data_IF_522459981432
#
_entry.id   IF_522459981432
#
_cell.length_a   1.000
_cell.length_b   1.000
_cell.length_c   1.000
_cell.angle_alpha   90.00
_cell.angle_beta   90.00
_cell.angle_gamma   90.00
#
_symmetry.space_group_name_H-M   'P 1'
#
loop_
_entity.id
_entity.type
_entity.pdbx_description
1 polymer ?
#
# COMPACT_ATOMS: atom_id res chain seq x y z
N UNK A 1 6.10 -16.75 21.07
CA UNK A 1 6.19 -15.69 19.70
C UNK A 1 5.62 -16.24 19.01
N UNK A 2 4.52 -15.53 18.41
CA UNK A 2 3.59 -15.56 16.82
C UNK A 2 4.50 -15.47 15.81
N UNK A 3 4.34 -15.75 14.71
CA UNK A 3 4.42 -15.41 13.15
C UNK A 3 4.72 -13.74 13.20
N UNK A 4 4.00 -13.17 13.73
CA UNK A 4 3.96 -11.77 13.73
C UNK A 4 4.82 -11.50 14.10
N UNK A 5 5.10 -11.51 15.65
CA UNK A 5 6.19 -11.41 16.47
C UNK A 5 7.83 -11.52 15.85
N UNK A 6 8.01 -12.27 14.78
CA UNK A 6 8.82 -12.99 14.52
C UNK A 6 9.52 -12.56 13.74
N UNK A 7 8.30 -11.77 12.64
CA UNK A 7 8.25 -11.20 11.49
C UNK A 7 8.98 -9.65 11.92
N UNK A 8 7.97 -9.21 12.58
CA UNK A 8 8.71 -8.09 13.07
C UNK A 8 9.70 -7.74 13.72
N UNK A 9 10.46 -8.64 14.27
CA UNK A 9 11.77 -8.58 14.43
C UNK A 9 12.77 -8.93 14.18
N UNK A 10 12.45 -9.55 13.02
CA UNK A 10 13.43 -9.90 11.83
C UNK A 10 13.40 -8.58 10.84
N UNK A 11 12.72 -7.64 10.37
CA UNK A 11 12.49 -6.89 9.90
C UNK A 11 12.83 -5.78 10.45
N UNK A 12 13.10 -5.79 12.13
CA UNK A 12 14.02 -4.59 12.76
C UNK A 12 15.06 -4.79 12.67
N UNK A 13 15.28 -6.34 12.88
CA UNK A 13 16.83 -6.64 12.56
C UNK A 13 18.06 -5.67 11.12
N UNK A 14 16.86 -5.68 10.23
CA UNK A 14 16.97 -5.83 8.72
C UNK A 14 16.85 -3.92 9.30
N UNK A 15 16.34 -3.08 9.57
CA UNK A 15 16.12 -1.57 9.65
C UNK A 15 17.55 -1.12 10.34
N UNK A 16 18.25 -2.05 11.41
CA UNK A 16 19.24 -1.54 12.34
C UNK A 16 20.54 -1.90 12.01
N UNK A 17 20.78 -2.97 10.86
CA UNK A 17 21.75 -3.64 10.62
C UNK A 17 22.59 -2.85 8.77
N UNK A 18 21.41 -2.17 8.17
CA UNK A 18 21.85 -1.29 7.02
C UNK A 18 23.00 -1.61 6.48
N UNK A 19 23.65 -2.71 5.96
CA UNK A 19 24.54 -3.18 5.11
C UNK A 19 24.03 -3.45 3.42
N UNK A 20 25.01 -2.50 2.89
CA UNK A 20 24.69 -2.77 1.60
C UNK A 20 24.12 -4.07 0.82
N UNK A 21 24.37 -5.43 1.33
CA UNK A 21 24.20 -6.44 1.21
C UNK A 21 22.73 -7.53 1.31
N UNK A 22 21.71 -6.70 1.62
CA UNK A 22 20.71 -7.49 2.65
C UNK A 22 19.47 -7.17 1.89
N UNK A 23 19.67 -6.95 0.31
CA UNK A 23 18.54 -5.98 -0.15
C UNK A 23 17.63 -7.84 -0.49
N UNK A 24 18.31 -8.65 -0.71
CA UNK A 24 17.58 -10.17 -0.91
C UNK A 24 16.71 -10.61 0.78
N UNK A 25 17.26 -10.28 1.60
CA UNK A 25 17.01 -10.69 2.81
C UNK A 25 15.49 -9.85 2.63
N UNK A 26 15.20 -8.20 2.51
CA UNK A 26 14.43 -7.64 2.77
C UNK A 26 13.38 -8.04 1.84
N UNK A 27 13.49 -8.31 0.28
CA UNK A 27 12.75 -8.91 -0.41
C UNK A 27 11.76 -10.35 0.33
N UNK A 28 12.90 -11.23 0.55
CA UNK A 28 12.45 -12.13 0.67
C UNK A 28 11.44 -12.12 1.87
N UNK A 29 11.64 -11.41 3.15
CA UNK A 29 10.63 -10.60 3.83
C UNK A 29 9.44 -10.14 3.76
N UNK A 30 9.52 -9.29 2.53
CA UNK A 30 8.55 -8.55 1.87
C UNK A 30 7.27 -9.69 0.94
N UNK A 31 7.85 -10.32 0.54
CA UNK A 31 7.08 -11.63 -0.68
C UNK A 31 6.41 -12.47 0.45
N UNK A 32 6.76 -12.81 2.04
CA UNK A 32 6.56 -13.71 2.76
C UNK A 32 5.73 -12.71 4.00
N UNK A 33 5.23 -11.71 4.15
CA UNK A 33 4.27 -10.84 5.17
C UNK A 33 3.51 -12.08 6.10
N UNK A 34 3.61 -12.43 7.23
CA UNK A 34 2.43 -12.85 8.03
C UNK A 34 1.22 -12.42 7.63
N UNK A 35 -0.20 -12.95 7.55
CA UNK A 35 -1.09 -12.56 6.98
C UNK A 35 -2.23 -12.00 7.86
N UNK A 36 -1.29 -12.32 9.33
CA UNK A 36 -1.82 -11.62 10.54
C UNK A 36 -1.83 -9.82 10.66
N UNK A 37 -1.18 -9.47 9.69
CA UNK A 37 -0.55 -7.80 9.39
C UNK A 37 -1.73 -7.08 8.62
N UNK A 38 -2.63 -8.16 7.60
CA UNK A 38 -4.01 -7.27 7.26
C UNK A 38 -5.05 -7.51 8.38
N UNK A 39 -5.34 -7.30 9.09
CA UNK A 39 -6.58 -7.16 10.23
C UNK A 39 -7.21 -8.60 10.40
N UNK A 40 -8.32 -8.03 10.76
CA UNK A 40 -9.10 -7.68 10.11
C UNK A 40 -9.58 -6.45 11.38
N UNK A 41 -8.67 -6.49 12.17
CA UNK A 41 -8.39 -4.99 13.70
C UNK A 41 -7.43 -5.08 13.19
N UNK A 42 -7.09 -3.44 13.98
CA UNK A 42 -5.63 -2.93 13.40
C UNK A 42 -5.22 -2.78 14.95
N UNK A 43 -3.77 -3.28 15.49
CA UNK A 43 -3.66 -3.21 17.03
C UNK A 43 -2.43 -2.40 16.91
N UNK A 44 -1.66 -1.71 17.90
CA UNK A 44 -0.27 -1.27 17.75
C UNK A 44 0.99 -1.46 16.97
N UNK A 45 0.83 -3.42 17.41
CA UNK A 45 2.08 -4.22 16.78
C UNK A 45 1.56 -4.03 14.95
N UNK A 46 0.17 -4.55 14.46
CA UNK A 46 -0.26 -4.59 12.91
C UNK A 46 0.12 -3.27 12.41
N UNK A 47 -0.11 -2.42 12.98
CA UNK A 47 0.08 -1.21 12.50
C UNK A 47 1.29 -0.81 12.08
N UNK A 48 2.35 -0.83 13.32
CA UNK A 48 3.37 -0.80 12.94
C UNK A 48 4.32 -2.05 11.65
N UNK A 49 3.87 -3.08 11.75
CA UNK A 49 3.91 -4.25 10.71
C UNK A 49 3.76 -3.79 9.52
N UNK A 50 2.50 -3.43 9.31
CA UNK A 50 1.99 -2.64 7.50
C UNK A 50 2.91 -1.66 7.41
N UNK A 51 2.98 -0.81 8.23
CA UNK A 51 3.85 -0.06 8.25
C UNK A 51 5.17 -0.02 7.25
N UNK A 52 6.20 -0.68 8.14
CA UNK A 52 7.36 -1.48 8.28
C UNK A 52 7.32 -2.21 6.87
N UNK A 53 6.04 -2.90 6.29
CA UNK A 53 6.16 -3.81 5.10
C UNK A 53 5.73 -2.63 4.37
N UNK A 54 5.29 -2.18 4.43
CA UNK A 54 4.76 -0.67 3.13
C UNK A 54 6.37 -0.02 2.89
N UNK A 55 6.66 0.57 3.77
CA UNK A 55 8.31 0.81 3.47
C UNK A 55 9.27 0.26 3.16
N UNK A 56 9.32 -1.27 3.62
CA UNK A 56 9.86 -2.30 2.74
C UNK A 56 10.16 -2.72 1.52
N UNK A 57 8.21 -2.36 1.11
CA UNK A 57 8.17 -2.41 -0.58
C UNK A 57 8.89 -1.12 -1.02
N UNK A 58 8.44 -0.23 -0.67
CA UNK A 58 8.87 1.62 -1.33
C UNK A 58 11.24 1.66 -1.23
N UNK A 59 11.52 0.77 -0.37
CA UNK A 59 13.03 0.89 -0.18
C UNK A 59 13.33 -0.12 -1.44
N UNK A 60 13.14 -1.39 -1.90
CA UNK A 60 12.93 -2.13 -2.77
C UNK A 60 12.72 -1.27 -4.29
N UNK A 61 11.88 -0.58 -4.01
CA UNK A 61 11.59 0.07 -5.29
C UNK A 61 12.31 1.10 -5.52
N UNK A 62 12.47 1.87 -4.93
CA UNK A 62 13.91 2.75 -4.94
C UNK A 62 15.07 2.25 -5.14
N UNK A 63 15.08 1.20 -4.57
CA UNK A 63 16.52 0.53 -5.19
C UNK A 63 17.08 -0.16 -6.33
N UNK A 64 15.85 -0.28 -7.24
CA UNK A 64 15.29 -0.77 -7.87
C UNK A 64 15.15 -0.05 -9.57
N UNK A 65 14.54 1.65 -9.06
CA UNK A 65 13.97 1.77 -10.13
C UNK A 65 14.69 2.72 -11.55
N UNK A 66 16.53 2.31 -11.34
CA UNK A 66 16.89 2.75 -12.24
C UNK A 66 17.45 1.73 -13.36
N UNK A 67 17.98 0.69 -12.49
CA UNK A 67 18.81 -1.35 -12.92
C UNK A 67 17.40 -1.85 -12.90
N UNK A 68 16.95 -1.92 -12.69
CA UNK A 68 15.51 -2.88 -12.67
C UNK A 68 14.10 -2.65 -12.96
N UNK A 69 13.78 -1.72 -13.57
CA UNK A 69 12.53 -0.92 -13.68
C UNK A 69 11.19 -1.86 -13.46
N UNK A 70 10.92 -2.61 -14.63
CA UNK A 70 9.96 -3.91 -14.12
C UNK A 70 9.97 -4.20 -12.89
N UNK A 71 10.57 -4.22 -12.34
CA UNK A 71 11.04 -5.32 -11.11
C UNK A 71 10.54 -4.14 -10.11
N UNK A 72 11.20 -2.90 -9.90
CA UNK A 72 10.92 -1.49 -9.27
C UNK A 72 9.27 -1.68 -9.19
N UNK A 73 8.44 -1.52 -10.53
CA UNK A 73 7.16 -1.49 -10.65
C UNK A 73 6.48 -2.63 -10.01
N UNK A 74 6.65 -3.71 -10.12
CA UNK A 74 6.35 -5.30 -9.68
C UNK A 74 5.89 -4.95 -7.97
N UNK A 75 7.10 -3.89 -7.02
CA UNK A 75 6.86 -3.76 -5.86
C UNK A 75 5.91 -2.59 -5.63
N UNK A 76 5.98 -1.77 -6.70
CA UNK A 76 4.40 -0.63 -6.20
C UNK A 76 3.47 -1.72 -6.50
N UNK A 77 3.06 -2.06 -7.45
CA UNK A 77 1.89 -2.94 -7.81
C UNK A 77 1.50 -4.20 -6.71
N UNK A 78 2.68 -4.79 -6.25
CA UNK A 78 2.66 -5.85 -4.87
C UNK A 78 1.95 -4.69 -3.26
N UNK A 79 2.59 -3.44 -3.55
CA UNK A 79 2.30 -2.46 -2.45
C UNK A 79 0.72 -2.35 -2.38
N UNK A 80 0.16 -2.00 -3.68
CA UNK A 80 -0.73 -1.27 -4.39
C UNK A 80 -2.10 -2.86 -3.95
N UNK A 81 -1.91 -3.57 -4.20
CA UNK A 81 -2.67 -4.85 -4.45
C UNK A 81 -3.11 -5.48 -3.29
N UNK A 82 -1.98 -5.62 -2.14
CA UNK A 82 -2.24 -5.82 -0.55
C UNK A 82 -3.19 -4.95 -0.17
N UNK A 83 -2.96 -3.40 -0.12
CA UNK A 83 -3.59 -2.52 0.44
C UNK A 83 -5.36 -2.36 -0.03
N UNK A 84 -5.21 -2.40 -1.27
CA UNK A 84 -6.80 -3.08 -2.35
C UNK A 84 -7.15 -4.17 -1.71
N UNK A 85 -6.91 -4.90 -1.37
CA UNK A 85 -7.63 -6.22 -0.60
C UNK A 85 -8.14 -6.03 0.91
N UNK A 86 -7.35 -5.37 1.50
CA UNK A 86 -7.43 -4.66 2.84
C UNK A 86 -8.55 -3.97 2.41
N UNK A 87 -8.68 -2.77 1.52
CA UNK A 87 -10.06 -1.99 1.81
C UNK A 87 -11.32 -2.76 1.14
N UNK A 88 -10.90 -3.54 0.34
CA UNK A 88 -12.39 -4.49 -0.22
C UNK A 88 -12.66 -5.52 0.89
N UNK A 89 -11.45 -5.40 1.87
CA UNK A 89 -12.17 -6.78 2.89
C UNK A 89 -13.29 -6.06 3.91
N UNK A 90 -14.79 -7.17 4.18
CA UNK A 90 -15.86 -6.23 4.66
C UNK A 90 -15.12 -6.41 5.98
N UNK A 91 -14.54 -6.88 6.61
CA UNK A 91 -14.14 -7.38 7.83
C UNK A 91 -13.37 -6.11 8.65
N UNK A 92 -12.04 -6.17 7.51
CA UNK A 92 -11.93 -4.61 8.08
C UNK A 92 -12.19 -2.97 8.57
N UNK A 93 -11.49 -3.12 9.92
CA UNK A 93 -11.55 -2.01 10.21
C UNK A 93 -11.73 -0.34 9.81
N UNK A 94 -12.87 0.35 9.86
CA UNK A 94 -13.10 1.43 8.86
C UNK A 94 -11.64 2.78 9.05
N UNK A 95 -10.47 2.53 10.41
CA UNK A 95 -9.35 2.91 10.11
C UNK A 95 -8.36 2.71 9.10
N UNK A 96 -8.52 1.35 9.38
CA UNK A 96 -7.24 0.46 8.71
C UNK A 96 -7.81 0.81 6.90
N UNK A 97 -8.97 0.59 6.70
CA UNK A 97 -9.46 1.03 5.38
C UNK A 97 -8.49 2.19 5.05
N UNK A 98 -9.06 3.27 5.86
CA UNK A 98 -9.21 4.67 5.27
C UNK A 98 -7.68 4.67 5.28
N UNK A 99 -6.52 4.42 6.15
CA UNK A 99 -5.04 4.65 5.68
C UNK A 99 -4.52 3.64 4.57
N UNK A 100 -5.36 2.79 4.25
CA UNK A 100 -4.58 2.52 3.34
C UNK A 100 -5.19 2.93 2.06
N UNK A 101 -6.06 3.24 1.99
CA UNK A 101 -6.67 4.73 0.85
C UNK A 101 -5.95 5.51 0.59
N UNK A 102 -5.28 6.12 1.82
CA UNK A 102 -4.23 7.27 1.79
C UNK A 102 -3.27 6.38 0.70
N UNK A 103 -2.75 5.81 1.32
CA UNK A 103 -1.24 4.59 0.59
C UNK A 103 -1.38 4.48 -0.38
N UNK A 104 -2.73 4.13 -1.15
CA UNK A 104 -2.56 3.47 -2.64
C UNK A 104 -3.18 5.15 -3.14
N UNK A 105 -3.51 5.98 -2.86
CA UNK A 105 -3.11 7.42 -3.55
C UNK A 105 -1.54 7.59 -3.61
N UNK A 106 -1.33 7.73 -2.82
CA UNK A 106 0.38 8.29 -2.81
C UNK A 106 1.04 7.18 -3.52
N UNK A 107 1.00 6.02 -3.77
CA UNK A 107 1.51 5.38 -4.49
C UNK A 107 0.99 5.33 -5.89
N UNK A 108 0.05 5.81 -6.43
CA UNK A 108 -0.06 6.17 -7.76
C UNK A 108 0.57 7.59 -7.97
N UNK A 109 0.65 8.56 -7.33
CA UNK A 109 1.63 9.51 -7.60
C UNK A 109 2.70 9.07 -7.96
N UNK A 110 3.35 8.35 -6.90
CA UNK A 110 4.55 7.63 -7.08
C UNK A 110 4.66 6.95 -8.31
N UNK A 111 3.61 5.92 -8.44
CA UNK A 111 3.87 5.29 -10.10
C UNK A 111 3.93 5.87 -11.22
N UNK A 112 2.93 7.02 -11.49
CA UNK A 112 2.90 8.09 -12.16
C UNK A 112 4.35 8.68 -12.41
N UNK A 113 4.89 9.42 -11.59
CA UNK A 113 6.30 10.08 -11.61
C UNK A 113 7.75 9.28 -12.02
N UNK A 114 7.15 7.68 -11.76
CA UNK A 114 7.92 6.45 -12.15
C UNK A 114 8.24 6.67 -13.14
N UNK A 115 6.75 6.09 -13.66
CA UNK A 115 6.20 5.53 -15.20
C UNK A 115 6.95 7.84 -16.15
N UNK A 116 6.84 8.42 -15.76
CA UNK A 116 7.09 9.89 -16.66
C UNK A 116 8.42 9.87 -16.75
N UNK A 117 9.36 9.10 -15.97
CA UNK A 117 10.69 9.29 -15.56
C UNK A 117 11.63 7.84 -16.90
N UNK A 118 10.72 6.84 -17.21
CA UNK A 118 11.54 6.22 -17.94
C UNK A 118 11.07 6.85 -19.60
N UNK A 119 12.20 6.47 -20.73
CA UNK A 119 12.23 6.32 -21.84
C UNK A 119 11.46 5.68 -22.83
N UNK A 120 10.65 4.31 -22.58
CA UNK A 120 10.11 3.72 -23.09
C UNK A 120 8.80 4.09 -23.11
N UNK A 121 7.95 4.44 -23.99
CA UNK A 121 6.97 4.64 -24.52
C UNK A 121 5.14 3.12 -23.62
N UNK A 122 5.91 2.28 -23.28
CA UNK A 122 4.67 1.35 -22.66
C UNK A 122 4.58 1.80 -21.32
N UNK A 123 5.56 2.82 -20.74
CA UNK A 123 5.50 3.48 -19.37
C UNK A 123 4.31 3.99 -19.37
N UNK A 124 4.28 5.21 -20.12
CA UNK A 124 3.33 5.63 -20.65
C UNK A 124 1.76 5.41 -21.17
N UNK A 125 1.67 4.08 -21.55
CA UNK A 125 -0.04 3.37 -21.04
C UNK A 125 -0.10 2.49 -20.14
N UNK A 126 1.17 2.66 -18.93
CA UNK A 126 1.32 1.46 -18.06
C UNK A 126 0.63 2.80 -17.08
N UNK A 127 0.80 3.62 -17.26
CA UNK A 127 0.77 5.11 -16.08
C UNK A 127 -1.20 5.47 -16.37
N UNK A 128 -1.05 5.52 -17.72
CA UNK A 128 -2.84 5.23 -17.70
C UNK A 128 -3.67 4.53 -17.30
N UNK A 129 -3.32 3.49 -17.33
CA UNK A 129 -3.71 2.82 -17.22
C UNK A 129 -4.11 1.74 -15.69
N UNK A 130 -2.64 2.53 -15.21
CA UNK A 130 -2.78 2.57 -13.60
C UNK A 130 -3.68 3.86 -12.70
N UNK A 131 -3.74 4.60 -13.63
CA UNK A 131 -4.48 6.02 -13.18
C UNK A 131 -5.87 5.40 -13.58
N UNK A 132 -6.50 5.09 -14.12
CA UNK A 132 -7.78 4.73 -14.83
C UNK A 132 -8.60 3.72 -13.50
N UNK A 133 -7.43 2.17 -13.54
CA UNK A 133 -7.98 1.81 -12.33
C UNK A 133 -8.13 1.90 -11.42
N UNK A 134 -6.87 3.17 -10.98
CA UNK A 134 -6.99 3.91 -9.44
C UNK A 134 -8.55 4.56 -9.47
N UNK A 135 -8.83 5.32 -10.54
CA UNK A 135 -10.11 6.29 -10.12
C UNK A 135 -10.93 5.10 -10.01
N UNK A 136 -11.13 4.62 -11.14
CA UNK A 136 -12.46 3.18 -11.08
C UNK A 136 -12.26 3.00 -9.82
N UNK A 137 -11.40 2.04 -9.14
CA UNK A 137 -11.16 1.56 -7.87
C UNK A 137 -12.02 2.28 -6.37
N UNK A 138 -11.47 3.83 -7.08
CA UNK A 138 -11.85 4.85 -5.61
C UNK A 138 -13.02 5.05 -5.97
N UNK A 139 -13.98 5.34 -6.92
CA UNK A 139 -15.08 5.74 -7.29
C UNK A 139 -15.92 4.88 -6.31
N UNK A 140 -15.52 3.32 -6.78
CA UNK A 140 -16.36 2.14 -6.49
C UNK A 140 -16.51 1.72 -5.02
N UNK A 141 -15.58 2.79 -3.94
CA UNK A 141 -15.30 2.84 -2.41
C UNK A 141 -15.99 3.79 -1.93
N UNK A 142 -16.93 5.17 -2.94
CA UNK A 142 -17.67 6.34 -2.47
C UNK A 142 -16.35 6.89 -1.68
N UNK A 143 -15.13 7.12 -1.93
CA UNK A 143 -14.40 7.64 -1.01
C UNK A 143 -14.23 9.34 -0.97
N UNK A 144 -14.74 9.66 -2.68
CA UNK A 144 -14.97 10.77 -3.06
C UNK A 144 -16.06 11.41 -2.50
N UNK A 145 -17.05 10.74 -2.01
CA UNK A 145 -18.36 10.77 -1.61
C UNK A 145 -18.06 11.65 -0.30
N UNK A 146 -17.86 12.77 0.11
CA UNK A 146 -18.41 13.63 0.98
C UNK A 146 -19.66 13.07 1.68
N UNK A 147 -19.68 12.41 3.42
CA UNK A 147 -20.76 11.91 3.79
C UNK A 147 -21.18 13.52 4.53
N UNK A 148 -22.19 13.32 3.42
CA UNK A 148 -23.43 14.61 3.06
C UNK A 148 -23.99 14.44 4.20
N UNK A 149 -23.58 14.99 5.84
CA UNK A 149 -24.18 14.85 6.66
C UNK A 149 -25.51 15.91 6.38
N UNK A 150 -25.80 16.45 4.93
CA UNK A 150 -26.95 16.19 4.78
C UNK A 150 -28.32 15.94 4.57
N UNK A 151 -27.76 14.56 5.07
CA UNK A 151 -29.40 14.30 5.65
C UNK A 151 -30.13 14.66 7.10
N UNK A 152 -30.28 16.09 6.54
CA UNK A 152 -30.79 17.19 7.97
C UNK A 152 -32.35 16.16 8.46
N UNK A 153 -32.28 16.03 9.35
CA UNK A 153 -33.33 15.61 10.04
C UNK A 153 -34.73 16.28 9.40
N UNK A 154 -35.44 16.12 8.64
CA UNK A 154 -36.53 16.92 8.61
C UNK A 154 -37.60 16.46 9.61
N UNK A 155 -37.46 16.54 10.67
CA UNK A 155 -38.46 16.64 12.04
C UNK A 155 -38.95 18.37 12.05
N UNK A 156 -40.19 18.99 12.06
CA UNK A 156 -41.15 19.51 12.91
C UNK A 156 -41.58 20.82 11.86
N UNK A 157 -43.10 20.03 11.80
CA UNK A 157 -43.86 21.06 12.20
C UNK A 157 -44.02 22.60 10.86
N UNK A 158 -45.31 22.40 10.26
CA UNK A 158 -46.63 23.29 10.44
C UNK A 158 -47.53 22.44 9.97
#
# INVERSE_FOLDING_TARGET
>A
MNQLDTWVKQMGLWYQSRKHDQGELLESLILSPPEQIWGPRITQQQSKAIACWFDGCLRIFERERYTSPNKAYQFLQLAYSKLQKVVTNSASELALKHWCMMQMQHLTVIGLEFCRQQTHSRWLETSHQWVDAHVRFMAAQSWNESRNNDQGSSTLCH
#
